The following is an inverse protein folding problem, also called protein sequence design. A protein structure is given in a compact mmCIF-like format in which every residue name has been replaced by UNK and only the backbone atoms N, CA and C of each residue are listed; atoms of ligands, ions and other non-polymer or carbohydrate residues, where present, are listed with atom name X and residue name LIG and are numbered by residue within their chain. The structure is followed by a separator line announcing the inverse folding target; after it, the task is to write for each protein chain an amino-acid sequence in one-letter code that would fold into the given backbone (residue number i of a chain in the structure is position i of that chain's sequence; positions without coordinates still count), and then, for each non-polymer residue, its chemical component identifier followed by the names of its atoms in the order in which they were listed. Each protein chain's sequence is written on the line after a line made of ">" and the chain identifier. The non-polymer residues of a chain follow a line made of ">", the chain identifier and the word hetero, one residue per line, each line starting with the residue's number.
data_IF_593765145407
#
_entry.id   IF_593765145407
#
_cell.length_a   1.000
_cell.length_b   1.000
_cell.length_c   1.000
_cell.angle_alpha   90.00
_cell.angle_beta   90.00
_cell.angle_gamma   90.00
#
_symmetry.space_group_name_H-M   'P 1'
#
loop_
_entity.id
_entity.type
_entity.pdbx_description
1 polymer ?
#
# COMPACT_ATOMS: atom_id res chain seq x y z
N UNK A 1 -7.18 -8.13 -6.48
CA UNK A 1 -6.70 -7.85 -5.03
C UNK A 1 -6.71 -8.26 -3.66
N UNK A 2 -5.86 -9.20 -2.94
CA UNK A 2 -6.33 -9.68 -1.99
C UNK A 2 -6.77 -8.81 -0.69
N UNK A 3 -6.45 -7.32 -0.78
CA UNK A 3 -7.08 -6.06 0.16
C UNK A 3 -7.53 -5.45 -0.26
N UNK A 4 -8.88 -4.89 0.28
CA UNK A 4 -9.55 -3.60 -0.24
C UNK A 4 -8.82 -2.16 0.25
N UNK A 5 -9.70 -1.70 -0.94
CA UNK A 5 -8.80 -0.17 -0.41
C UNK A 5 -9.07 0.82 0.90
N UNK A 6 -10.18 0.15 1.69
CA UNK A 6 -10.52 0.70 2.77
C UNK A 6 -9.41 0.64 3.69
N UNK A 7 -9.11 -1.24 3.75
CA UNK A 7 -8.35 -1.77 4.40
C UNK A 7 -6.80 -0.86 4.05
N UNK A 8 -6.70 -0.40 3.37
CA UNK A 8 -5.37 -0.27 3.29
C UNK A 8 -5.03 1.10 3.23
N UNK A 9 -6.34 2.04 3.64
CA UNK A 9 -6.49 3.34 3.89
C UNK A 9 -5.74 2.95 5.26
N UNK A 10 -6.92 2.06 6.50
CA UNK A 10 -6.67 1.88 7.68
C UNK A 10 -5.36 1.68 7.81
N UNK A 11 -4.73 0.67 7.15
CA UNK A 11 -2.98 0.39 7.49
C UNK A 11 -2.24 1.32 7.36
N UNK A 12 -2.27 2.24 6.07
CA UNK A 12 -1.42 3.41 6.11
C UNK A 12 -1.76 4.57 6.91
N UNK A 13 -2.66 4.64 7.46
CA UNK A 13 -3.00 5.45 8.72
C UNK A 13 -2.48 5.00 10.41
N UNK A 14 -2.49 3.67 10.26
CA UNK A 14 -2.03 3.30 11.61
C UNK A 14 -0.16 3.07 11.44
N UNK A 15 -0.05 2.58 10.32
CA UNK A 15 1.73 2.55 10.43
C UNK A 15 2.14 3.67 10.05
N UNK A 16 1.51 5.02 10.06
CA UNK A 16 1.75 6.87 9.30
C UNK A 16 1.96 7.38 11.23
N UNK A 17 1.11 6.73 11.81
CA UNK A 17 1.06 7.01 13.35
C UNK A 17 2.14 6.28 13.83
N UNK A 18 2.11 5.10 14.00
CA UNK A 18 3.54 4.50 14.47
C UNK A 18 4.79 5.18 14.06
N UNK A 19 4.90 5.08 13.04
CA UNK A 19 6.41 6.02 12.29
C UNK A 19 6.61 7.48 13.39
N UNK A 20 5.23 7.97 13.23
CA UNK A 20 5.34 9.59 14.20
C UNK A 20 6.09 9.13 15.38
N UNK A 21 4.75 8.29 15.71
CA UNK A 21 5.20 8.70 17.32
C UNK A 21 6.33 7.44 17.89
N UNK A 22 7.29 6.69 16.79
CA UNK A 22 8.22 6.17 17.95
C UNK A 22 9.42 7.10 17.01
N UNK A 23 9.80 8.15 16.31
CA UNK A 23 10.34 9.55 16.22
C UNK A 23 10.92 8.81 14.57
N UNK A 24 10.89 7.65 14.26
CA UNK A 24 11.10 7.24 12.65
C UNK A 24 11.10 8.26 11.49
N UNK A 25 10.10 9.02 11.60
CA UNK A 25 10.12 10.18 10.82
C UNK A 25 9.42 11.43 11.54
N UNK A 26 10.11 12.80 11.22
CA UNK A 26 9.97 13.87 11.47
C UNK A 26 9.12 14.67 11.01
N UNK A 27 7.98 15.70 12.14
CA UNK A 27 6.82 15.80 11.72
C UNK A 27 6.79 16.59 10.57
N UNK A 28 6.33 16.58 9.46
CA UNK A 28 6.24 17.12 8.59
C UNK A 28 4.20 17.86 8.54
N UNK A 29 4.42 18.93 7.95
CA UNK A 29 3.07 19.61 8.62
C UNK A 29 1.95 19.13 7.72
N UNK A 30 2.09 18.28 7.21
CA UNK A 30 1.10 16.96 6.06
C UNK A 30 0.66 16.09 6.46
N UNK A 31 0.61 15.78 7.85
CA UNK A 31 0.45 14.36 7.91
C UNK A 31 -0.54 13.30 6.69
N UNK A 32 -1.61 14.11 6.21
CA UNK A 32 -2.66 13.72 5.40
C UNK A 32 -2.32 13.26 4.38
N UNK A 33 -1.17 14.28 3.72
CA UNK A 33 -0.58 13.79 2.73
C UNK A 33 0.43 12.38 2.73
N UNK A 34 0.89 12.86 3.93
CA UNK A 34 2.01 11.50 3.69
C UNK A 34 1.58 10.12 4.26
N UNK A 35 0.47 10.15 4.83
CA UNK A 35 -0.85 8.96 5.14
C UNK A 35 -0.71 8.47 3.42
N UNK A 36 -1.66 9.82 2.52
CA UNK A 36 -1.69 9.42 1.47
C UNK A 36 -0.91 8.72 0.28
N UNK A 37 0.36 9.11 0.46
CA UNK A 37 1.19 9.01 -0.33
C UNK A 37 1.89 7.40 0.02
N UNK A 38 1.82 7.11 1.44
CA UNK A 38 1.89 5.79 1.96
C UNK A 38 1.23 4.75 1.47
N UNK A 39 -0.37 5.48 1.25
CA UNK A 39 -1.45 4.32 0.82
C UNK A 39 -1.45 4.04 -0.37
N UNK A 40 -1.20 5.08 -1.72
CA UNK A 40 -0.34 5.14 -2.93
C UNK A 40 0.24 4.23 -3.09
N UNK A 41 1.08 4.37 -2.37
CA UNK A 41 2.66 3.20 -2.60
C UNK A 41 2.45 1.51 -1.97
N UNK A 42 1.71 1.68 -1.21
CA UNK A 42 1.09 0.57 -1.24
C UNK A 42 0.08 -0.17 -1.96
N UNK A 43 -1.26 0.67 -2.55
CA UNK A 43 -1.77 0.24 -3.87
C UNK A 43 -0.98 -0.06 -5.26
N UNK A 44 -0.10 0.49 -5.66
CA UNK A 44 0.44 0.24 -7.12
C UNK A 44 1.56 -1.11 -6.47
N UNK A 45 1.93 -1.15 -5.61
CA UNK A 45 2.32 -2.76 -5.16
C UNK A 45 1.47 -3.73 -5.47
N UNK A 46 0.77 -3.54 -5.05
CA UNK A 46 -0.35 -4.86 -4.94
C UNK A 46 -0.85 -4.43 -6.50
N UNK A 47 -1.39 -3.37 -7.25
CA UNK A 47 -1.68 -3.85 -7.91
C UNK A 47 -0.70 -4.55 -9.19
N UNK A 48 0.55 -3.96 -9.13
CA UNK A 48 1.57 -4.78 -9.77
C UNK A 48 1.43 -6.42 -9.55
N UNK A 49 1.58 -6.76 -7.87
CA UNK A 49 1.33 -8.07 -7.60
C UNK A 49 0.17 -8.95 -8.83
N UNK A 50 -0.86 -8.14 -8.65
CA UNK A 50 -2.06 -8.27 -9.23
C UNK A 50 -1.69 -8.75 -10.59
N UNK A 51 -0.75 -7.81 -11.29
CA UNK A 51 -0.91 -8.26 -12.91
C UNK A 51 0.19 -9.38 -12.91
N UNK A 52 1.18 -9.36 -12.53
CA UNK A 52 2.34 -10.44 -12.52
C UNK A 52 1.52 -11.73 -12.04
N UNK A 53 0.56 -11.78 -11.34
CA UNK A 53 -0.35 -12.86 -10.87
C UNK A 53 -0.97 -13.09 -11.81
N UNK A 54 -1.67 -12.35 -12.35
CA UNK A 54 -2.56 -12.46 -14.15
C UNK A 54 -1.88 -12.76 -15.34
N UNK A 55 -0.70 -12.36 -15.28
CA UNK A 55 0.16 -13.03 -16.50
C UNK A 55 0.70 -14.09 -16.14
N UNK A 56 1.23 -14.90 -14.75
CA UNK A 56 1.30 -15.76 -14.45
C UNK A 56 0.65 -16.71 -14.75
N UNK A 57 -1.32 -16.55 -14.23
CA UNK A 57 -1.96 -17.45 -14.55
C UNK A 57 -2.49 -18.18 -16.23
N UNK A 58 -2.55 -16.77 -16.80
CA UNK A 58 -1.95 -16.82 -17.91
C UNK A 58 -1.42 -17.63 -19.08
N UNK A 59 -0.13 -17.69 -18.52
CA UNK A 59 0.71 -18.60 -18.54
C UNK A 59 0.59 -20.10 -18.29
N UNK A 60 0.02 -20.42 -17.27
CA UNK A 60 -0.37 -21.55 -16.84
C UNK A 60 -1.25 -21.94 -17.40
N UNK A 61 -2.41 -21.26 -17.96
CA UNK A 61 -3.57 -21.90 -18.82
C UNK A 61 -3.20 -22.73 -20.46
N UNK A 62 -2.18 -21.92 -20.80
CA UNK A 62 -1.38 -22.28 -21.75
C UNK A 62 -0.47 -23.82 -21.77
N UNK A 63 -0.25 -24.11 -20.64
CA UNK A 63 0.15 -25.50 -20.66
C UNK A 63 -0.65 -26.38 -19.85
#
# INVERSE_FOLDING_TARGET
>A
MKLSKERVASISKVLTETLLKEGLISYSPKKELLVGKIESVILDNLQAEDRLNAEVREMLKSY
#
